data_IF_130620386771
#
_entry.id   IF_130620386771
#
_cell.length_a   1.000
_cell.length_b   1.000
_cell.length_c   1.000
_cell.angle_alpha   90.00
_cell.angle_beta   90.00
_cell.angle_gamma   90.00
#
_symmetry.space_group_name_H-M   'P 1'
#
loop_
_entity.id
_entity.type
_entity.pdbx_description
1 polymer ?
#
# COMPACT_ATOMS: atom_id res chain seq x y z
N UNK A 1 16.79 1.94 2.00
CA UNK A 1 16.37 1.44 3.63
C UNK A 1 15.45 0.25 3.02
N UNK A 2 15.77 -0.75 3.90
CA UNK A 2 15.00 -2.06 3.76
C UNK A 2 13.24 -1.15 4.32
N UNK A 3 12.35 -1.20 3.60
CA UNK A 3 10.86 -0.92 4.28
C UNK A 3 10.73 -2.33 4.68
N UNK A 4 10.54 -2.06 6.25
CA UNK A 4 9.75 -3.37 7.28
C UNK A 4 8.64 -2.99 7.22
N UNK A 5 7.55 -3.60 5.88
CA UNK A 5 6.08 -3.61 5.93
C UNK A 5 6.20 -5.01 6.50
N UNK A 6 5.88 -4.58 8.60
CA UNK A 6 5.64 -5.67 9.25
C UNK A 6 4.52 -6.67 8.34
N UNK A 7 4.74 -8.20 8.22
CA UNK A 7 3.86 -9.16 7.37
C UNK A 7 2.85 -8.21 7.56
N UNK A 8 1.62 -7.93 7.05
CA UNK A 8 0.22 -8.28 7.03
C UNK A 8 -0.13 -9.14 6.68
N UNK A 9 -0.83 -10.05 6.93
CA UNK A 9 -1.31 -11.32 5.69
C UNK A 9 -2.11 -10.81 5.00
N UNK A 10 -2.27 -11.05 3.71
CA UNK A 10 -3.04 -10.53 2.51
C UNK A 10 -2.58 -9.06 2.36
N UNK A 11 -1.52 -8.30 2.43
CA UNK A 11 -0.79 -7.85 2.00
C UNK A 11 -0.32 -7.44 0.61
N UNK A 12 -0.24 -6.34 -0.16
CA UNK A 12 0.15 -6.53 -2.03
C UNK A 12 1.02 -5.68 -1.58
N UNK A 13 2.19 -5.99 -1.82
CA UNK A 13 3.34 -4.75 -2.04
C UNK A 13 3.55 -4.53 -3.73
N UNK A 14 3.72 -3.31 -4.14
CA UNK A 14 3.98 -2.90 -5.49
C UNK A 14 5.20 -2.19 -5.57
N UNK A 15 5.97 -1.91 -6.38
CA UNK A 15 6.96 -0.74 -6.02
C UNK A 15 7.61 -0.51 -7.73
N UNK A 16 7.08 0.61 -7.86
CA UNK A 16 7.92 1.28 -9.47
C UNK A 16 8.65 2.18 -8.98
N UNK A 17 10.11 1.72 -10.22
CA UNK A 17 10.92 2.98 -10.39
C UNK A 17 10.16 4.18 -11.42
N UNK A 18 10.24 5.28 -10.85
CA UNK A 18 10.09 6.72 -11.65
C UNK A 18 11.16 7.20 -12.30
N UNK A 19 10.70 7.55 -13.75
CA UNK A 19 11.47 8.24 -14.46
C UNK A 19 11.67 9.83 -13.68
N UNK A 20 10.47 10.56 -13.39
CA UNK A 20 10.68 11.58 -12.81
C UNK A 20 10.47 12.03 -11.18
N UNK A 21 11.15 12.15 -10.64
CA UNK A 21 11.03 12.98 -8.66
C UNK A 21 11.39 14.05 -8.81
N UNK A 22 10.60 14.91 -8.12
CA UNK A 22 11.03 16.28 -7.50
C UNK A 22 11.69 15.72 -6.37
N UNK A 23 12.00 17.06 -5.72
CA UNK A 23 12.72 17.07 -4.56
C UNK A 23 11.79 16.94 -3.03
N UNK A 24 10.16 16.79 -3.33
CA UNK A 24 9.51 17.19 -2.39
C UNK A 24 8.21 15.84 -2.48
N UNK A 25 8.31 15.49 -3.72
CA UNK A 25 7.50 14.29 -4.12
C UNK A 25 7.76 13.27 -5.46
N UNK A 26 6.87 12.38 -5.38
CA UNK A 26 6.91 11.05 -6.41
C UNK A 26 6.21 11.49 -7.70
N UNK A 27 6.31 11.88 -8.72
CA UNK A 27 5.36 11.60 -10.05
C UNK A 27 5.21 10.73 -10.22
N UNK A 28 3.58 9.81 -10.64
CA UNK A 28 3.48 8.53 -11.15
C UNK A 28 1.96 8.31 -11.68
N UNK A 29 1.90 8.34 -12.86
CA UNK A 29 0.56 8.38 -14.08
C UNK A 29 -0.07 9.95 -13.40
N UNK A 30 0.47 10.80 -13.61
CA UNK A 30 0.18 12.46 -13.25
C UNK A 30 -0.44 12.62 -11.94
N UNK A 31 0.16 11.83 -11.13
CA UNK A 31 -0.21 11.86 -9.68
C UNK A 31 1.11 12.54 -8.31
N UNK A 32 0.86 13.47 -7.99
CA UNK A 32 2.01 13.50 -7.17
C UNK A 32 1.90 12.80 -5.77
N UNK A 33 2.83 12.09 -4.83
CA UNK A 33 2.68 11.50 -3.78
C UNK A 33 4.21 12.36 -3.34
N UNK A 34 3.88 12.64 -1.99
CA UNK A 34 4.65 13.21 -0.70
C UNK A 34 5.67 12.67 -0.86
N UNK A 35 7.21 12.85 -0.23
CA UNK A 35 7.90 12.18 0.00
C UNK A 35 7.64 11.12 1.44
N UNK A 36 8.09 10.02 1.44
CA UNK A 36 8.02 9.10 2.57
C UNK A 36 6.50 8.45 2.38
N UNK A 37 6.02 7.62 3.77
CA UNK A 37 4.87 7.11 3.47
C UNK A 37 3.68 7.88 4.42
N UNK A 38 2.45 7.50 3.05
CA UNK A 38 0.77 8.10 2.84
C UNK A 38 -0.15 7.24 3.06
N UNK A 39 -1.04 7.38 3.68
CA UNK A 39 -2.20 6.86 3.44
C UNK A 39 -2.74 7.11 2.40
N UNK A 40 -3.55 5.74 2.01
CA UNK A 40 -4.36 6.31 0.68
C UNK A 40 -6.17 7.18 1.28
N UNK A 41 -5.84 8.07 0.72
CA UNK A 41 -7.31 8.35 1.44
C UNK A 41 -8.73 7.53 0.26
N UNK A 42 -9.50 6.84 0.86
CA UNK A 42 -10.68 6.54 0.01
C UNK A 42 -10.22 4.96 -0.42
N UNK A 43 -9.03 4.81 -0.52
CA UNK A 43 -8.53 3.56 -0.63
C UNK A 43 -8.58 2.48 0.80
N UNK A 44 -7.99 1.26 1.07
CA UNK A 44 -7.50 0.59 1.88
C UNK A 44 -6.24 0.05 1.57
N UNK A 45 -5.07 1.28 1.71
CA UNK A 45 -3.40 1.23 1.25
C UNK A 45 -3.27 2.12 1.48
N UNK A 46 -1.29 1.84 1.36
CA UNK A 46 -0.77 3.37 1.74
C UNK A 46 0.36 3.26 0.78
N UNK A 47 1.32 4.78 0.37
CA UNK A 47 2.00 4.93 -0.61
C UNK A 47 3.10 5.21 0.02
N UNK A 48 4.06 5.11 -0.42
CA UNK A 48 5.90 5.49 0.19
C UNK A 48 6.79 5.72 -0.96
N UNK A 49 6.55 6.91 -0.75
CA UNK A 49 7.57 7.69 -2.04
C UNK A 49 9.26 7.77 -1.46
N UNK A 50 10.11 7.05 -2.27
CA UNK A 50 11.48 7.29 -1.80
C UNK A 50 12.53 8.15 -2.81
N UNK A 51 12.70 9.13 -2.70
CA UNK A 51 13.21 9.91 -3.61
C UNK A 51 14.29 9.96 -3.96
N UNK A 52 15.67 8.71 -3.07
CA UNK A 52 16.63 8.86 -3.18
C UNK A 52 16.67 7.61 -4.17
N UNK A 53 15.87 6.50 -4.30
CA UNK A 53 16.07 5.48 -4.68
C UNK A 53 15.11 5.88 -5.99
N UNK A 54 14.49 6.95 -6.05
CA UNK A 54 13.72 7.12 -7.24
C UNK A 54 12.15 5.70 -7.11
N UNK A 55 11.93 5.84 -6.44
CA UNK A 55 11.20 4.52 -6.58
C UNK A 55 9.89 4.92 -5.39
N UNK A 56 8.17 4.54 -5.56
CA UNK A 56 7.07 4.27 -5.39
C UNK A 56 6.64 3.31 -5.07
N UNK A 57 6.16 2.85 -3.60
CA UNK A 57 5.72 1.40 -3.64
C UNK A 57 4.43 1.68 -2.71
N UNK A 58 2.83 0.86 -3.42
CA UNK A 58 2.54 0.76 -2.84
C UNK A 58 1.85 -0.10 -2.18
N UNK A 59 1.39 0.39 -1.06
CA UNK A 59 1.01 -1.08 -0.05
C UNK A 59 -0.22 -1.05 -0.14
N UNK A 60 -1.16 -2.04 -0.74
CA UNK A 60 -2.60 -2.44 -0.53
C UNK A 60 -2.79 -3.70 0.05
N UNK A 61 -4.02 -3.89 0.23
CA UNK A 61 -4.86 -5.54 0.82
C UNK A 61 -5.14 -6.05 -0.85
N UNK A 62 -4.25 -7.41 -0.81
CA UNK A 62 -4.02 -8.73 -1.64
C UNK A 62 -5.43 -8.60 -1.57
N UNK A 63 -5.72 -9.34 -3.39
CA UNK A 63 -7.14 -9.88 -3.91
C UNK A 63 -6.78 -11.47 -3.61
N UNK A 64 -6.22 -11.96 -3.14
CA UNK A 64 -5.75 -13.50 -3.26
C UNK A 64 -7.52 -14.17 -3.33
N UNK A 65 -7.62 -14.80 -4.31
CA UNK A 65 -9.21 -15.72 -4.12
C UNK A 65 -8.54 -16.67 -3.01
N UNK A 66 -10.05 -16.68 -2.36
CA UNK A 66 -9.97 -17.04 -1.09
C UNK A 66 -10.07 -18.52 -1.20
N UNK A 67 -9.99 -19.65 -0.35
CA UNK A 67 -10.91 -20.57 -0.25
C UNK A 67 -11.76 -20.76 -0.05
N UNK A 68 -12.92 -21.24 -0.32
CA UNK A 68 -14.59 -21.51 -0.26
C UNK A 68 -14.69 -21.20 1.03
N UNK A 69 -14.18 -21.74 2.06
CA UNK A 69 -14.36 -22.15 3.65
C UNK A 69 -14.02 -20.79 4.23
N UNK A 70 -13.85 -19.58 4.12
CA UNK A 70 -13.48 -18.51 4.53
C UNK A 70 -14.04 -17.42 4.68
N UNK A 71 -14.65 -16.83 5.69
CA UNK A 71 -15.59 -15.42 6.40
C UNK A 71 -14.29 -14.51 5.96
N UNK A 72 -15.32 -13.15 5.14
CA UNK A 72 -14.53 -11.99 5.15
C UNK A 72 -15.30 -11.10 6.62
N UNK A 73 -14.68 -10.81 7.34
CA UNK A 73 -15.36 -10.12 8.18
C UNK A 73 -15.72 -8.84 7.81
N UNK A 74 -16.77 -7.74 7.95
CA UNK A 74 -16.77 -6.76 7.19
C UNK A 74 -15.52 -5.78 7.30
N UNK A 75 -14.94 -4.92 6.33
CA UNK A 75 -14.22 -4.43 6.34
C UNK A 75 -14.51 -2.90 7.99
N UNK A 76 -13.55 -2.93 8.70
CA UNK A 76 -14.11 -2.65 10.08
C UNK A 76 -14.19 -1.04 10.37
N UNK A 77 -13.60 -0.30 9.06
CA UNK A 77 -13.40 0.67 9.44
C UNK A 77 -11.54 1.23 9.47
N UNK A 78 -11.15 2.23 9.34
CA UNK A 78 -9.75 2.39 9.57
C UNK A 78 -9.03 3.04 8.49
N UNK A 79 -7.48 3.15 9.32
CA UNK A 79 -6.28 3.51 7.85
C UNK A 79 -5.77 2.10 8.05
N UNK A 80 -4.93 2.10 7.16
CA UNK A 80 -3.99 0.72 6.52
C UNK A 80 -3.08 0.81 7.46
N UNK A 81 -3.05 -0.44 8.30
CA UNK A 81 -3.45 -1.73 7.90
C UNK A 81 -4.74 -2.34 8.13
N UNK A 82 -5.20 -1.35 9.19
CA UNK A 82 -6.41 -1.99 10.28
C UNK A 82 -7.47 -1.97 8.98
N UNK A 83 -7.64 -1.20 7.90
CA UNK A 83 -8.85 -1.53 6.68
C UNK A 83 -8.29 -2.49 6.50
N UNK A 84 -7.58 -3.68 5.93
CA UNK A 84 -7.23 -4.68 5.38
C UNK A 84 -8.56 -6.19 6.20
N UNK A 85 -9.37 -6.82 5.50
CA UNK A 85 -9.86 -7.63 5.59
C UNK A 85 -9.02 -8.91 5.86
N UNK A 86 -8.90 -9.20 7.10
CA UNK A 86 -8.20 -10.77 6.93
C UNK A 86 -9.44 -12.03 7.05
N UNK A 87 -8.94 -12.61 5.93
CA UNK A 87 -9.85 -13.80 6.24
C UNK A 87 -9.94 -14.57 7.59
N UNK A 88 -11.02 -15.07 8.16
CA UNK A 88 -11.32 -15.79 9.29
C UNK A 88 -11.79 -17.12 8.35
N UNK A 89 -10.23 -18.16 9.11
CA UNK A 89 -10.49 -19.16 9.25
C UNK A 89 -9.73 -20.04 9.86
#
# INVERSE_FOLDING_TARGET
YLLCYSFVRGQQVTTYHLNTTNSENCTYNGTHYPKGEHNMPGSCGMTACDLEDQTLTFVTCSSTPRPPSCLLPEPQGGEYPDCCPEPIC
#
